data_IF_495630869219
#
_entry.id   IF_495630869219
#
_cell.length_a   1.000
_cell.length_b   1.000
_cell.length_c   1.000
_cell.angle_alpha   90.00
_cell.angle_beta   90.00
_cell.angle_gamma   90.00
#
_symmetry.space_group_name_H-M   'P 1'
#
loop_
_entity.id
_entity.type
_entity.pdbx_description
1 polymer ?
#
# COMPACT_ATOMS: atom_id res chain seq x y z
N UNK A 1 -21.78 -11.06 -28.19
CA UNK A 1 -22.49 -11.59 -27.28
C UNK A 1 -22.00 -13.23 -26.40
N UNK A 2 -21.14 -14.00 -26.96
CA UNK A 2 -20.68 -14.94 -26.39
C UNK A 2 -19.47 -14.69 -25.35
N UNK A 3 -19.21 -13.55 -25.57
CA UNK A 3 -17.91 -13.15 -24.84
C UNK A 3 -18.43 -12.80 -22.96
N UNK A 4 -19.62 -11.49 -23.54
CA UNK A 4 -19.91 -10.97 -22.50
C UNK A 4 -20.70 -11.77 -21.62
N UNK A 5 -21.16 -13.07 -21.82
CA UNK A 5 -21.80 -13.91 -21.22
C UNK A 5 -20.94 -14.65 -20.25
N UNK A 6 -19.63 -14.90 -20.83
CA UNK A 6 -18.72 -15.45 -20.15
C UNK A 6 -17.97 -14.44 -18.67
N UNK A 7 -18.20 -12.80 -19.17
CA UNK A 7 -17.23 -11.79 -18.20
C UNK A 7 -18.42 -11.97 -17.12
N UNK A 8 -19.76 -11.93 -17.71
CA UNK A 8 -21.12 -12.25 -16.00
C UNK A 8 -20.21 -13.18 -15.33
N UNK A 9 -20.15 -14.39 -15.85
CA UNK A 9 -19.65 -15.53 -15.06
C UNK A 9 -18.54 -15.66 -14.32
N UNK A 10 -17.55 -15.19 -14.98
CA UNK A 10 -16.27 -14.83 -14.55
C UNK A 10 -15.95 -13.83 -13.21
N UNK A 11 -17.03 -12.79 -13.28
CA UNK A 11 -16.76 -11.65 -12.27
C UNK A 11 -17.56 -12.64 -11.20
N UNK A 12 -18.65 -13.46 -10.94
CA UNK A 12 -18.80 -14.31 -10.01
C UNK A 12 -17.81 -14.96 -9.02
N UNK A 13 -17.45 -15.67 -9.97
CA UNK A 13 -16.08 -16.79 -10.03
C UNK A 13 -14.92 -15.85 -8.89
N UNK A 14 -14.86 -15.10 -9.47
CA UNK A 14 -13.62 -13.68 -9.14
C UNK A 14 -13.91 -13.30 -7.59
N UNK A 15 -15.04 -12.81 -7.44
CA UNK A 15 -15.23 -12.92 -5.85
C UNK A 15 -15.14 -13.69 -5.09
N UNK A 16 -16.02 -15.20 -5.61
CA UNK A 16 -15.91 -16.14 -4.47
C UNK A 16 -14.46 -16.81 -4.79
N UNK A 17 -13.41 -16.75 -5.58
CA UNK A 17 -11.93 -17.01 -4.91
C UNK A 17 -11.29 -16.07 -4.26
N UNK A 18 -11.48 -14.68 -4.89
CA UNK A 18 -10.95 -13.76 -3.56
C UNK A 18 -11.61 -13.74 -1.95
N UNK A 19 -12.58 -14.29 -1.85
CA UNK A 19 -13.31 -14.63 -0.73
C UNK A 19 -12.55 -15.67 -0.33
N UNK A 20 -12.28 -16.79 -0.45
CA UNK A 20 -11.57 -18.24 -0.52
C UNK A 20 -10.06 -17.50 0.23
N UNK A 21 -9.68 -16.97 -1.08
CA UNK A 21 -8.08 -16.59 -0.69
C UNK A 21 -7.78 -15.96 0.50
N UNK A 22 -9.14 -15.08 0.94
CA UNK A 22 -9.02 -14.41 1.75
C UNK A 22 -9.46 -15.18 3.24
N UNK A 23 -9.95 -16.13 3.19
CA UNK A 23 -10.30 -16.74 4.61
C UNK A 23 -8.80 -18.08 4.62
N UNK A 24 -8.08 -18.42 3.66
CA UNK A 24 -6.85 -18.93 3.50
C UNK A 24 -6.08 -18.20 4.37
N UNK A 25 -5.43 -17.35 3.23
CA UNK A 25 -4.36 -16.26 3.81
C UNK A 25 -4.48 -15.27 5.03
N UNK A 26 -5.58 -15.20 5.49
CA UNK A 26 -6.20 -13.85 6.30
C UNK A 26 -6.02 -14.41 8.36
N UNK A 27 -5.47 -15.68 8.14
CA UNK A 27 -4.92 -16.17 9.16
C UNK A 27 -3.59 -15.54 9.87
N UNK A 28 -4.15 -14.41 10.18
CA UNK A 28 -2.91 -13.44 11.25
C UNK A 28 -1.73 -12.97 10.58
N UNK A 29 -0.85 -13.39 10.19
CA UNK A 29 0.95 -13.18 9.65
C UNK A 29 0.97 -13.22 8.29
N UNK A 30 0.51 -14.13 8.00
CA UNK A 30 0.71 -14.21 6.23
C UNK A 30 0.23 -12.53 5.34
N UNK A 31 -1.01 -12.85 5.75
CA UNK A 31 -1.63 -12.02 4.90
C UNK A 31 -1.52 -10.16 5.13
N UNK A 32 -0.77 -9.71 6.48
CA UNK A 32 0.29 -8.67 7.00
C UNK A 32 1.16 -8.21 5.81
N UNK A 33 1.91 -9.85 6.05
CA UNK A 33 3.00 -9.57 5.63
C UNK A 33 2.60 -9.69 4.18
N UNK A 34 2.06 -9.96 2.71
CA UNK A 34 1.99 -10.05 1.65
C UNK A 34 1.38 -8.51 1.26
N UNK A 35 0.60 -8.08 2.22
CA UNK A 35 -0.40 -6.27 1.97
C UNK A 35 1.17 -5.04 2.69
N UNK A 36 1.53 -5.45 3.85
CA UNK A 36 2.69 -4.05 4.14
C UNK A 36 3.57 -4.27 3.94
N UNK A 37 4.32 -5.50 3.80
CA UNK A 37 5.41 -5.46 3.42
C UNK A 37 5.76 -5.07 1.94
N UNK A 38 6.68 -4.53 2.08
CA UNK A 38 7.75 -3.39 1.38
C UNK A 38 7.91 -3.77 -0.26
N UNK A 39 8.62 -5.68 0.25
CA UNK A 39 8.82 -5.99 -1.20
C UNK A 39 7.84 -6.63 -2.04
N UNK A 40 6.64 -6.95 -1.73
CA UNK A 40 5.73 -8.45 -1.66
C UNK A 40 4.51 -7.81 -2.68
N UNK A 41 4.82 -6.28 -3.48
CA UNK A 41 3.98 -6.12 -4.49
C UNK A 41 3.66 -6.72 -5.59
N UNK A 42 4.33 -7.43 -6.27
CA UNK A 42 4.40 -8.73 -7.32
C UNK A 42 3.36 -9.84 -6.86
N UNK A 43 4.11 -10.35 -5.36
CA UNK A 43 3.05 -11.14 -5.13
C UNK A 43 1.70 -10.91 -4.60
N UNK A 44 1.97 -10.36 -4.07
CA UNK A 44 -0.08 -9.74 -3.55
C UNK A 44 -0.41 -9.01 -4.54
N UNK A 45 -0.07 -8.79 -5.87
CA UNK A 45 -1.05 -8.50 -7.04
C UNK A 45 -0.90 -9.97 -7.90
N UNK A 46 -0.24 -10.61 -8.05
CA UNK A 46 -0.18 -12.15 -8.34
C UNK A 46 -1.70 -12.54 -7.78
N UNK A 47 -1.75 -12.85 -6.00
CA UNK A 47 -2.47 -13.42 -5.65
C UNK A 47 -4.50 -13.08 -5.40
N UNK A 48 -3.86 -11.76 -5.06
CA UNK A 48 -5.12 -11.15 -4.95
C UNK A 48 -5.42 -10.48 -6.05
N UNK A 49 -4.95 -10.47 -7.60
CA UNK A 49 -5.88 -9.69 -8.62
C UNK A 49 -5.65 -10.96 -9.60
N UNK A 50 -4.88 -11.25 -9.99
CA UNK A 50 -4.05 -11.54 -11.28
C UNK A 50 -4.98 -13.07 -11.23
N UNK A 51 -4.50 -14.42 -10.08
CA UNK A 51 -4.88 -15.49 -9.86
C UNK A 51 -6.52 -15.52 -10.23
N UNK A 52 -7.04 -14.97 -9.09
CA UNK A 52 -8.56 -14.92 -9.01
C UNK A 52 -9.05 -14.56 -10.45
N UNK A 53 -8.75 -13.74 -11.12
CA UNK A 53 -8.79 -13.13 -12.74
C UNK A 53 -8.92 -14.57 -13.27
N UNK A 54 -8.09 -14.89 -13.63
CA UNK A 54 -7.64 -16.44 -14.53
C UNK A 54 -8.73 -17.63 -13.95
N UNK A 55 -8.51 -17.77 -12.87
CA UNK A 55 -9.75 -19.28 -12.10
C UNK A 55 -10.85 -18.45 -12.19
N UNK A 56 -11.36 -17.30 -12.35
CA UNK A 56 -12.92 -16.93 -12.35
C UNK A 56 -12.78 -16.88 -14.18
N UNK A 57 -12.32 -16.86 -14.87
CA UNK A 57 -12.26 -17.27 -16.32
C UNK A 57 -12.78 -18.47 -16.72
N UNK A 58 -11.83 -19.34 -15.83
CA UNK A 58 -11.66 -21.20 -16.41
C UNK A 58 -12.83 -21.22 -16.03
N UNK A 59 -13.52 -21.20 -14.56
CA UNK A 59 -14.53 -21.43 -13.85
C UNK A 59 -16.12 -21.39 -14.79
N UNK A 60 -15.69 -19.92 -15.73
CA UNK A 60 -16.43 -19.15 -16.42
C UNK A 60 -17.08 -20.26 -17.54
N UNK A 61 -15.51 -21.12 -18.35
CA UNK A 61 -15.70 -22.12 -19.70
C UNK A 61 -15.99 -23.25 -18.54
N UNK A 62 -15.68 -23.73 -17.86
CA UNK A 62 -16.06 -24.91 -17.70
C UNK A 62 -17.76 -24.60 -17.10
N UNK A 63 -18.18 -23.73 -16.51
CA UNK A 63 -19.63 -24.05 -15.84
C UNK A 63 -20.72 -23.86 -16.59
N UNK A 64 -21.61 -24.16 -17.22
CA UNK A 64 -22.60 -24.39 -18.15
C UNK A 64 -24.04 -23.61 -17.33
N UNK A 65 -24.29 -22.84 -16.40
CA UNK A 65 -25.38 -22.31 -15.03
C UNK A 65 -25.63 -20.93 -16.35
N UNK A 66 -26.99 -21.45 -16.79
CA UNK A 66 -27.74 -19.98 -17.05
C UNK A 66 -27.84 -19.32 -16.16
N UNK A 67 -28.21 -19.54 -14.41
CA UNK A 67 -28.50 -19.04 -13.75
C UNK A 67 -27.65 -17.83 -13.30
N UNK A 68 -26.51 -18.36 -13.14
CA UNK A 68 -25.02 -18.12 -13.11
C UNK A 68 -24.64 -16.35 -13.71
N UNK A 69 -25.23 -16.93 -14.95
CA UNK A 69 -24.97 -15.89 -16.00
C UNK A 69 -25.89 -14.64 -16.00
N UNK A 70 -27.23 -14.94 -15.87
CA UNK A 70 -28.48 -13.97 -15.15
C UNK A 70 -27.62 -13.26 -14.23
N UNK A 71 -27.49 -14.06 -13.01
CA UNK A 71 -26.89 -12.93 -11.84
C UNK A 71 -26.11 -12.42 -12.10
N UNK A 72 -24.88 -12.78 -12.97
CA UNK A 72 -23.81 -12.12 -13.11
C UNK A 72 -23.81 -10.90 -13.74
N UNK A 73 -25.40 -10.22 -14.71
CA UNK A 73 -25.86 -9.06 -15.29
C UNK A 73 -26.02 -8.30 -14.32
N UNK A 74 -26.10 -8.75 -13.31
CA UNK A 74 -26.60 -7.71 -11.41
C UNK A 74 -25.38 -7.61 -10.55
N UNK A 75 -24.66 -8.67 -10.52
CA UNK A 75 -23.31 -8.94 -9.84
C UNK A 75 -22.62 -7.22 -10.64
N UNK A 76 -22.07 -7.94 -11.74
CA UNK A 76 -20.82 -7.33 -12.85
C UNK A 76 -20.95 -5.69 -12.12
N UNK A 77 -21.91 -5.15 -12.60
CA UNK A 77 -22.11 -3.47 -12.58
C UNK A 77 -21.67 -2.90 -11.41
N UNK A 78 -22.84 -3.93 -10.31
CA UNK A 78 -22.48 -3.62 -8.92
C UNK A 78 -20.74 -3.53 -8.60
N UNK A 79 -20.04 -4.37 -8.59
CA UNK A 79 -18.93 -5.12 -8.52
C UNK A 79 -17.82 -3.83 -8.88
N UNK A 80 -18.26 -3.02 -10.36
CA UNK A 80 -17.55 -2.41 -11.07
C UNK A 80 -17.50 -0.94 -9.98
N UNK A 81 -19.33 -0.22 -9.54
CA UNK A 81 -19.36 0.74 -8.78
C UNK A 81 -18.71 0.77 -7.46
N UNK A 82 -18.54 -0.53 -6.75
CA UNK A 82 -18.35 -0.80 -5.56
C UNK A 82 -16.53 -0.67 -5.30
N UNK A 83 -16.51 -1.04 -6.58
CA UNK A 83 -14.70 -0.87 -6.48
C UNK A 83 -13.92 0.51 -7.09
N UNK A 84 -14.80 0.83 -8.06
CA UNK A 84 -14.45 2.02 -8.40
C UNK A 84 -14.70 3.22 -7.20
N UNK A 85 -15.96 3.36 -6.48
CA UNK A 85 -15.97 4.39 -4.53
C UNK A 85 -14.62 3.37 -3.83
N UNK A 86 -14.48 2.22 -3.59
CA UNK A 86 -13.74 1.88 -2.62
C UNK A 86 -12.38 2.43 -3.17
N UNK A 87 -11.72 2.47 -4.46
CA UNK A 87 -10.61 2.75 -4.79
C UNK A 87 -10.89 4.38 -4.47
N UNK A 88 -11.58 5.10 -4.79
CA UNK A 88 -11.37 6.39 -4.27
C UNK A 88 -11.63 6.63 -3.21
N UNK A 89 -11.81 6.22 -2.33
CA UNK A 89 -11.87 6.33 -0.68
C UNK A 89 -10.45 5.77 -0.55
N UNK A 90 -10.08 4.89 -0.90
CA UNK A 90 -8.39 4.72 -0.38
C UNK A 90 -7.68 5.59 -0.93
N UNK A 91 -8.00 5.73 -1.90
CA UNK A 91 -7.16 6.95 -2.40
C UNK A 91 -7.25 8.37 -1.93
N UNK A 92 -8.24 8.92 -1.00
CA UNK A 92 -8.21 10.12 -0.70
C UNK A 92 -7.92 10.00 1.01
N UNK A 93 -7.98 8.65 1.55
CA UNK A 93 -7.73 8.57 3.10
C UNK A 93 -6.58 7.89 3.30
N UNK A 94 -6.31 6.42 2.58
CA UNK A 94 -4.67 6.25 2.91
C UNK A 94 -3.41 6.52 1.45
N UNK A 95 -3.70 7.45 0.62
CA UNK A 95 -2.96 8.05 -0.35
C UNK A 95 -2.54 7.26 -0.91
N UNK A 96 -3.03 5.65 -1.36
CA UNK A 96 -3.31 5.01 -2.42
C UNK A 96 -4.12 4.13 -2.74
N UNK A 97 -4.15 3.74 -4.50
CA UNK A 97 -5.45 3.27 -4.83
C UNK A 97 -5.47 1.79 -4.31
N UNK A 98 -4.49 1.13 -4.34
CA UNK A 98 -4.56 -0.36 -4.21
C UNK A 98 -4.08 -0.59 -2.72
N UNK A 99 -2.92 -0.94 -2.86
CA UNK A 99 -2.18 -1.22 -1.19
C UNK A 99 -0.99 -0.32 -1.33
N UNK A 100 -0.29 -0.24 0.27
CA UNK A 100 0.63 0.77 0.91
C UNK A 100 1.98 0.47 -0.25
N UNK A 101 2.25 2.02 -0.97
CA UNK A 101 3.72 1.79 -1.76
C UNK A 101 4.47 0.70 -1.59
N UNK A 102 5.39 0.17 -2.06
CA UNK A 102 6.73 -0.50 -1.92
C UNK A 102 7.67 1.29 -1.47
N UNK A 103 9.05 0.72 -0.97
CA UNK A 103 9.92 1.59 -1.07
C UNK A 103 9.93 1.79 -2.53
N UNK A 104 10.96 2.94 -2.70
CA UNK A 104 11.26 3.02 -4.43
C UNK A 104 12.25 1.71 -4.73
N UNK A 105 12.78 2.19 -6.37
CA UNK A 105 13.03 0.62 -6.60
C UNK A 105 14.75 0.89 -6.57
N UNK A 106 15.32 2.12 -6.49
CA UNK A 106 16.38 2.53 -6.23
C UNK A 106 17.00 2.32 -4.81
N UNK A 107 16.17 1.85 -3.85
CA UNK A 107 16.60 1.72 -2.06
C UNK A 107 16.85 0.20 -2.75
N UNK A 108 15.76 -0.81 -3.76
CA UNK A 108 16.07 -1.79 -4.07
C UNK A 108 17.21 -2.43 -4.29
N UNK A 109 18.13 -1.68 -5.06
CA UNK A 109 19.36 -1.88 -5.67
C UNK A 109 20.42 -0.77 -5.27
N UNK A 110 20.25 -0.70 -3.87
CA UNK A 110 21.16 -0.34 -3.27
C UNK A 110 22.46 -0.98 -2.63
N UNK A 111 23.92 -0.41 -3.06
CA UNK A 111 24.88 -1.06 -2.51
C UNK A 111 25.68 -1.00 -1.21
N UNK A 112 25.20 1.04 -0.92
CA UNK A 112 26.43 1.85 0.30
C UNK A 112 25.29 2.59 0.37
N UNK A 113 25.50 2.80 1.80
CA UNK A 113 25.06 3.52 3.13
C UNK A 113 25.85 4.56 3.04
N UNK A 114 25.89 5.89 2.71
CA UNK A 114 26.92 7.12 2.89
C UNK A 114 26.83 8.13 4.03
N UNK A 115 25.49 8.31 4.44
CA UNK A 115 24.74 9.20 5.56
C UNK A 115 23.77 8.70 5.60
N UNK A 116 23.37 8.97 7.56
CA UNK A 116 22.09 8.44 8.03
C UNK A 116 21.78 9.48 9.01
N UNK A 117 20.86 10.17 9.18
CA UNK A 117 20.42 11.37 9.68
C UNK A 117 19.04 11.51 9.82
N UNK A 118 18.84 11.75 11.29
CA UNK A 118 17.22 12.08 12.13
C UNK A 118 17.56 13.67 12.71
N UNK A 119 16.41 14.29 12.21
CA UNK A 119 16.23 15.76 12.44
C UNK A 119 14.80 15.50 13.44
N UNK A 120 14.21 16.38 13.91
CA UNK A 120 12.84 16.91 14.04
C UNK A 120 12.66 18.75 14.69
N UNK A 121 11.44 18.98 14.09
CA UNK A 121 11.31 19.96 14.17
C UNK A 121 10.33 20.26 14.48
N UNK A 122 9.58 21.12 16.05
CA UNK A 122 8.68 21.78 16.64
C UNK A 122 8.13 22.55 15.82
N UNK A 123 6.05 22.77 15.67
CA UNK A 123 5.90 23.91 15.07
C UNK A 123 6.04 24.99 14.99
N UNK A 124 6.35 25.24 16.85
CA UNK A 124 7.29 26.75 16.59
C UNK A 124 8.68 26.94 15.98
N UNK A 125 9.06 25.96 15.72
CA UNK A 125 10.90 25.97 15.41
C UNK A 125 10.90 26.03 13.44
N UNK A 126 11.03 26.90 13.18
CA UNK A 126 11.49 27.32 11.77
C UNK A 126 12.58 26.12 11.30
N UNK A 127 13.71 25.47 11.84
CA UNK A 127 14.69 24.63 11.92
C UNK A 127 14.73 23.38 12.55
N UNK A 128 15.36 22.60 11.37
CA UNK A 128 15.28 21.07 12.00
C UNK A 128 16.28 21.17 13.16
N UNK A 129 16.67 20.30 14.35
CA UNK A 129 17.32 19.48 14.62
C UNK A 129 17.77 18.61 14.77
N UNK A 130 18.99 18.03 14.71
CA UNK A 130 19.17 16.59 14.53
C UNK A 130 19.18 16.15 16.01
N UNK A 131 18.85 14.49 15.92
CA UNK A 131 18.42 14.02 17.05
C UNK A 131 19.41 13.41 17.68
N UNK A 132 19.95 13.43 18.50
CA UNK A 132 20.94 12.98 19.46
C UNK A 132 20.87 11.65 19.81
N UNK A 133 19.93 11.36 19.59
CA UNK A 133 19.57 9.54 20.25
C UNK A 133 19.39 9.36 18.75
N UNK A 134 20.04 7.47 18.30
CA UNK A 134 20.32 7.32 17.13
C UNK A 134 18.98 5.75 17.23
N UNK A 135 17.82 6.18 16.37
CA UNK A 135 17.09 5.44 16.23
C UNK A 135 16.17 4.20 17.47
N UNK A 136 15.51 4.81 18.07
CA UNK A 136 14.82 3.57 19.20
C UNK A 136 14.62 2.47 17.83
N UNK A 137 15.09 1.59 17.66
CA UNK A 137 14.78 0.30 16.99
C UNK A 137 14.16 -0.19 18.17
N UNK A 138 12.99 -0.29 18.27
CA UNK A 138 12.36 -1.59 19.39
C UNK A 138 12.93 -3.03 18.93
N UNK A 139 13.97 -3.31 19.79
CA UNK A 139 14.41 -4.37 19.50
C UNK A 139 13.05 -5.39 18.41
N UNK A 140 12.73 -5.63 17.94
CA UNK A 140 11.62 -6.39 17.21
C UNK A 140 12.01 -7.06 15.86
N UNK A 141 13.07 -7.94 16.46
CA UNK A 141 12.99 -9.19 14.74
C UNK A 141 11.40 -10.12 14.88
N UNK A 142 10.21 -9.46 14.81
CA UNK A 142 9.04 -9.68 14.18
C UNK A 142 8.46 -8.91 13.58
N UNK A 143 7.88 -9.42 12.41
CA UNK A 143 6.78 -8.81 11.57
C UNK A 143 5.55 -8.59 11.64
N UNK A 144 5.47 -8.51 13.39
CA UNK A 144 3.94 -8.48 13.53
C UNK A 144 3.38 -7.28 13.57
N UNK A 145 4.30 -6.07 13.03
CA UNK A 145 3.55 -4.99 13.30
C UNK A 145 4.13 -4.14 12.24
N UNK A 146 4.42 -4.78 10.65
CA UNK A 146 4.54 -4.11 9.20
C UNK A 146 3.72 -2.62 8.69
N UNK A 147 2.77 -2.41 9.95
CA UNK A 147 1.63 -1.31 9.64
C UNK A 147 1.91 -0.18 10.02
N UNK A 148 3.03 -0.27 11.41
CA UNK A 148 3.43 1.06 11.95
C UNK A 148 4.84 0.99 11.88
N UNK A 149 5.49 0.16 11.35
CA UNK A 149 6.84 0.67 10.34
C UNK A 149 7.32 1.63 9.64
N UNK A 150 7.73 2.43 9.72
CA UNK A 150 7.77 3.82 8.69
C UNK A 150 9.42 4.02 8.48
N UNK A 151 9.93 4.54 9.18
CA UNK A 151 11.28 4.78 9.55
C UNK A 151 12.16 3.71 8.95
N UNK A 152 11.42 2.28 9.61
CA UNK A 152 12.25 1.28 9.67
C UNK A 152 12.62 0.59 7.88
N UNK A 153 11.36 0.81 7.26
CA UNK A 153 11.34 0.52 5.61
C UNK A 153 12.36 0.35 5.10
N UNK A 154 13.34 1.33 4.92
CA UNK A 154 14.62 1.09 4.21
C UNK A 154 15.85 0.09 5.10
N UNK A 155 15.26 0.06 6.19
CA UNK A 155 16.63 -0.92 7.18
C UNK A 155 15.83 -1.90 6.48
N UNK A 156 14.67 -2.24 6.51
CA UNK A 156 14.02 -3.79 6.17
C UNK A 156 14.65 -3.80 4.95
N UNK A 157 14.76 -3.28 4.12
CA UNK A 157 15.41 -3.62 2.31
C UNK A 157 16.76 -3.34 2.75
N UNK A 158 17.24 -2.82 3.69
CA UNK A 158 18.71 -3.06 3.48
C UNK A 158 19.29 -4.37 4.40
N UNK A 159 18.37 -4.95 5.29
CA UNK A 159 18.39 -6.52 5.34
C UNK A 159 18.36 -7.71 4.60
N UNK A 160 17.10 -7.32 3.92
CA UNK A 160 16.38 -7.98 2.62
C UNK A 160 17.60 -8.27 1.61
N UNK A 161 18.76 -7.27 1.55
CA UNK A 161 19.56 -7.46 0.22
C UNK A 161 20.87 -8.13 1.28
N UNK A 162 21.05 -8.42 2.27
CA UNK A 162 22.11 -9.31 3.02
C UNK A 162 23.52 -8.31 2.87
N UNK A 163 24.39 -8.88 2.90
CA UNK A 163 25.58 -8.65 2.68
C UNK A 163 26.28 -7.85 1.57
N UNK A 164 25.37 -6.70 1.25
CA UNK A 164 25.99 -5.91 -0.01
C UNK A 164 26.82 -4.82 0.77
N UNK A 165 27.97 -4.58 -0.21
CA UNK A 165 28.95 -3.39 0.63
C UNK A 165 28.55 -3.09 2.16
N UNK A 166 28.30 -1.81 2.34
CA UNK A 166 28.69 -1.42 3.93
C UNK A 166 27.00 -1.74 4.39
N UNK A 167 25.76 -2.12 3.88
CA UNK A 167 24.55 -2.10 3.79
C UNK A 167 24.14 -2.86 5.30
N UNK A 168 24.78 -4.01 5.62
CA UNK A 168 24.30 -4.39 7.42
C UNK A 168 24.76 -3.91 8.14
N UNK A 169 25.98 -2.58 7.98
CA UNK A 169 26.61 -1.89 8.87
C UNK A 169 25.37 -0.10 9.22
N UNK A 170 24.41 -0.31 8.95
CA UNK A 170 23.62 0.43 8.93
C UNK A 170 23.32 0.82 9.94
N UNK A 171 23.51 -0.34 11.56
CA UNK A 171 23.30 0.28 12.65
C UNK A 171 24.67 0.85 13.21
N UNK A 172 25.66 0.64 12.96
CA UNK A 172 26.79 1.49 13.16
C UNK A 172 26.81 3.13 12.45
N UNK A 173 26.89 2.97 11.32
CA UNK A 173 26.73 4.23 10.68
C UNK A 173 25.29 5.28 10.92
N UNK A 174 24.75 4.80 11.62
CA UNK A 174 23.28 5.82 11.81
C UNK A 174 24.21 6.43 13.89
N UNK A 175 24.49 5.35 13.96
CA UNK A 175 25.49 5.88 15.54
C UNK A 175 27.16 6.66 15.07
N UNK A 176 27.96 6.73 13.56
CA UNK A 176 28.38 8.02 13.22
C UNK A 176 27.88 9.56 13.57
N UNK A 177 28.69 10.14 14.05
CA UNK A 177 28.71 11.67 13.92
C UNK A 177 28.68 12.13 12.95
N UNK A 178 30.29 11.50 12.65
CA UNK A 178 30.92 12.47 11.34
C UNK A 178 30.09 12.02 10.10
N UNK A 179 29.48 10.98 9.50
CA UNK A 179 28.35 10.60 9.07
C UNK A 179 27.54 11.32 8.97
N UNK A 180 26.93 12.18 9.37
CA UNK A 180 25.91 12.63 9.78
C UNK A 180 25.73 14.26 8.51
N UNK A 181 24.51 14.46 8.23
CA UNK A 181 24.45 15.31 7.05
C UNK A 181 24.90 17.01 8.08
N UNK A 182 25.38 17.95 7.51
CA UNK A 182 25.02 19.02 8.28
C UNK A 182 23.89 20.01 7.87
N UNK A 183 23.87 21.07 8.94
CA UNK A 183 22.86 22.10 9.07
C UNK A 183 22.21 22.28 7.68
N UNK A 184 23.58 22.73 6.34
CA UNK A 184 23.01 23.28 5.68
C UNK A 184 22.74 22.22 4.44
N UNK A 185 22.74 20.93 4.51
CA UNK A 185 22.48 19.90 3.50
C UNK A 185 20.85 19.51 3.90
N UNK A 186 20.56 19.71 5.12
CA UNK A 186 18.91 19.67 5.93
C UNK A 186 18.15 20.82 5.98
N UNK A 187 18.76 21.68 5.49
CA UNK A 187 18.03 22.98 4.98
C UNK A 187 17.80 23.07 3.35
N UNK A 188 18.32 22.42 2.75
CA UNK A 188 18.00 22.35 1.08
C UNK A 188 17.70 21.06 1.01
N UNK A 189 17.47 19.99 1.85
CA UNK A 189 16.39 19.38 1.92
C UNK A 189 14.91 19.47 2.07
N UNK A 190 15.28 20.28 2.96
CA UNK A 190 13.92 20.81 3.86
C UNK A 190 13.08 21.76 2.46
N UNK A 191 13.85 22.28 2.08
CA UNK A 191 13.39 23.81 1.25
C UNK A 191 13.15 23.07 0.09
N UNK A 192 13.39 21.80 -0.12
CA UNK A 192 12.78 20.87 -1.71
C UNK A 192 11.68 20.31 -1.48
N UNK A 193 11.13 19.76 -0.25
CA UNK A 193 10.17 18.92 0.20
C UNK A 193 8.81 20.53 0.53
N UNK A 194 9.54 21.04 0.92
CA UNK A 194 8.15 22.03 1.58
C UNK A 194 7.87 22.80 -0.25
N UNK A 195 8.94 23.22 -0.79
CA UNK A 195 8.11 23.52 -2.23
C UNK A 195 7.35 22.74 -3.40
N UNK A 196 8.17 21.94 -2.72
CA UNK A 196 6.84 20.82 -3.72
C UNK A 196 5.57 20.70 -3.52
N UNK A 197 4.89 21.22 -2.47
CA UNK A 197 3.51 21.41 -1.82
C UNK A 197 3.19 20.02 -1.78
N UNK A 198 3.89 18.72 -1.62
CA UNK A 198 3.54 17.31 -1.39
C UNK A 198 2.79 17.25 0.21
N UNK A 199 3.40 18.30 1.03
CA UNK A 199 3.06 18.04 2.38
C UNK A 199 1.49 18.05 2.64
N UNK A 200 0.31 17.52 3.47
CA UNK A 200 -0.87 18.04 3.92
C UNK A 200 -0.87 18.93 4.63
N UNK A 201 -1.76 19.54 4.88
CA UNK A 201 -2.28 20.58 6.25
C UNK A 201 -3.10 20.03 7.04
N UNK A 202 -2.89 20.12 8.23
CA UNK A 202 -3.63 19.81 9.70
C UNK A 202 -5.24 20.05 8.76
N UNK A 203 -6.44 19.54 9.47
CA UNK A 203 -7.63 19.79 9.54
C UNK A 203 -7.22 20.89 10.92
N UNK A 204 -8.47 22.11 10.99
CA UNK A 204 -8.62 22.80 12.17
C UNK A 204 -8.78 22.48 13.56
N UNK A 205 -7.90 22.95 14.24
CA UNK A 205 -7.82 22.43 15.55
C UNK A 205 -6.48 21.22 15.85
N UNK A 206 -6.07 20.87 14.76
CA UNK A 206 -4.69 19.98 14.48
C UNK A 206 -3.73 20.64 14.23
N UNK A 207 -3.47 21.92 13.80
CA UNK A 207 -2.18 22.79 13.44
C UNK A 207 -0.84 22.35 14.61
N UNK A 208 -1.68 22.28 15.48
CA UNK A 208 -0.29 22.50 16.47
C UNK A 208 0.27 21.00 16.80
N UNK A 209 -0.65 19.97 16.17
CA UNK A 209 0.34 18.36 16.56
C UNK A 209 0.28 18.09 14.97
N UNK A 210 -0.50 18.67 14.05
CA UNK A 210 -0.11 18.42 12.50
C UNK A 210 1.55 18.84 12.29
N UNK A 211 1.83 19.86 12.51
CA UNK A 211 3.28 20.54 11.89
C UNK A 211 4.39 19.87 12.49
N UNK A 212 4.07 19.18 13.90
CA UNK A 212 5.54 18.25 14.32
C UNK A 212 5.60 17.74 13.33
N UNK A 213 7.42 18.28 12.68
CA UNK A 213 7.86 16.99 11.67
C UNK A 213 9.09 16.78 11.73
N UNK A 214 9.37 15.28 12.07
CA UNK A 214 10.29 14.32 12.27
C UNK A 214 10.75 13.78 10.86
N UNK A 215 11.88 13.60 10.63
CA UNK A 215 12.62 14.05 9.20
C UNK A 215 13.98 12.54 9.58
N UNK A 216 13.77 11.61 8.39
CA UNK A 216 15.25 10.73 8.11
C UNK A 216 15.41 11.08 7.21
N UNK A 217 16.97 11.35 6.81
CA UNK A 217 17.14 11.18 5.52
C UNK A 217 18.49 10.34 5.77
N UNK A 218 18.26 9.38 4.63
CA UNK A 218 19.57 7.93 4.06
C UNK A 218 19.56 8.60 2.59
N UNK A 219 21.16 9.09 2.44
CA UNK A 219 22.06 9.17 1.79
C UNK A 219 22.61 7.56 1.39
N UNK A 220 22.53 6.85 -0.10
CA UNK A 220 22.19 5.49 -0.32
C UNK A 220 23.04 5.81 -2.06
N UNK A 221 24.00 4.79 -2.27
CA UNK A 221 24.81 5.08 -3.98
C UNK A 221 24.06 3.36 -4.10
N UNK A 222 24.18 3.54 -5.27
CA UNK A 222 23.86 2.21 -6.10
C UNK A 222 25.01 1.86 -7.30
N UNK A 223 24.93 0.91 -7.32
CA UNK A 223 26.21 0.31 -7.98
C UNK A 223 25.76 -0.79 -9.25
N UNK A 224 25.29 -0.74 -10.30
CA UNK A 224 24.95 -1.59 -11.10
C UNK A 224 25.72 -2.92 -11.19
N UNK A 225 27.45 -2.95 -11.10
CA UNK A 225 28.23 -4.28 -11.44
C UNK A 225 28.05 -4.71 -10.35
N UNK A 226 27.88 -4.56 -9.23
CA UNK A 226 28.28 -5.24 -7.58
C UNK A 226 26.96 -5.94 -7.63
N UNK A 227 27.06 -7.51 -8.10
CA UNK A 227 26.21 -8.88 -7.45
C UNK A 227 26.83 -9.91 -6.57
N UNK A 228 27.65 -8.91 -5.72
CA UNK A 228 28.34 -10.38 -4.66
C UNK A 228 28.04 -9.35 -3.23
N UNK A 229 28.28 -10.35 -2.52
CA UNK A 229 27.83 -10.52 -0.87
C UNK A 229 29.76 -10.51 -0.63
N UNK A 230 29.73 -9.59 0.16
CA UNK A 230 31.18 -9.32 0.82
C UNK A 230 30.87 -9.32 2.12
N UNK A 231 32.88 -10.26 2.64
CA UNK A 231 32.73 -11.15 3.79
C UNK A 231 32.49 -10.14 5.15
N UNK A 232 32.15 -11.32 6.17
CA UNK A 232 31.97 -10.35 7.61
C UNK A 232 33.33 -9.50 8.13
N UNK A 233 34.60 -9.88 7.37
CA UNK A 233 35.98 -9.10 8.02
C UNK A 233 36.42 -8.18 7.40
N UNK A 234 35.86 -6.95 6.71
CA UNK A 234 36.16 -6.09 6.69
C UNK A 234 36.59 -5.21 7.57
N UNK A 235 37.75 -4.38 8.25
CA UNK A 235 38.17 -3.49 8.95
C UNK A 235 37.53 -2.38 8.35
N UNK A 236 36.65 -1.61 8.60
CA UNK A 236 36.47 -0.10 8.46
C UNK A 236 34.64 -0.18 7.47
N UNK A 237 33.77 -1.35 7.55
CA UNK A 237 32.60 -1.43 7.26
C UNK A 237 31.41 -0.38 7.41
N UNK A 238 32.12 1.01 8.10
CA UNK A 238 30.77 1.79 8.10
C UNK A 238 31.42 2.90 7.09
N UNK A 239 32.26 2.59 6.18
CA UNK A 239 33.08 4.04 4.98
C UNK A 239 32.40 2.78 3.60
N UNK A 240 31.92 3.68 2.72
CA UNK A 240 31.04 2.56 1.62
C UNK A 240 32.80 2.03 0.64
N UNK A 241 32.72 0.97 -0.04
CA UNK A 241 33.36 -0.21 0.35
C UNK A 241 33.19 -0.35 -1.28
N UNK A 242 32.48 0.17 -2.33
CA UNK A 242 32.24 0.04 -3.88
C UNK A 242 32.16 1.75 -4.39
N UNK A 243 32.62 1.66 -5.57
CA UNK A 243 32.86 2.64 -6.45
C UNK A 243 31.25 3.23 -7.02
N UNK A 244 30.86 4.15 -6.84
CA UNK A 244 29.65 4.49 -7.30
C UNK A 244 29.64 5.95 -7.95
N UNK A 245 28.25 5.57 -9.09
CA UNK A 245 28.38 6.77 -9.97
C UNK A 245 27.03 7.77 -9.53
N UNK A 246 25.98 6.81 -8.94
CA UNK A 246 24.75 7.81 -8.73
C UNK A 246 24.54 7.39 -6.97
N UNK A 247 24.22 8.70 -6.61
CA UNK A 247 24.14 8.76 -5.37
C UNK A 247 22.74 9.72 -4.79
N UNK A 248 21.86 9.26 -3.92
CA UNK A 248 20.46 9.33 -3.51
C UNK A 248 20.39 9.56 -2.40
N UNK A 249 19.32 10.75 -2.28
CA UNK A 249 18.83 10.71 -0.61
C UNK A 249 17.20 10.30 -0.72
N UNK A 250 17.08 9.19 -0.06
CA UNK A 250 16.01 8.55 0.11
C UNK A 250 15.43 9.60 1.52
N UNK A 251 14.53 10.17 1.56
CA UNK A 251 14.33 11.06 2.82
C UNK A 251 12.90 10.52 3.10
N UNK A 252 12.41 10.15 4.53
CA UNK A 252 11.01 9.81 5.38
C UNK A 252 10.73 11.08 5.77
N UNK A 253 9.67 11.71 5.97
CA UNK A 253 9.26 12.53 6.73
C UNK A 253 8.30 12.23 7.29
N UNK A 254 7.39 12.04 8.57
CA UNK A 254 6.59 11.37 9.74
C UNK A 254 5.87 12.84 9.90
N UNK A 255 5.13 13.30 9.76
CA UNK A 255 4.09 14.58 10.51
C UNK A 255 3.63 13.94 11.72
N UNK A 256 3.26 14.94 12.56
CA UNK A 256 1.94 14.41 13.54
C UNK A 256 0.53 14.69 13.12
N UNK A 257 -0.13 14.65 14.07
CA UNK A 257 -1.75 13.92 13.90
C UNK A 257 -2.45 15.36 13.04
N UNK A 258 -2.91 14.88 11.56
CA UNK A 258 -3.82 15.79 10.66
C UNK A 258 -5.26 15.71 10.51
N UNK A 259 -5.48 14.74 11.15
CA UNK A 259 -7.22 14.71 12.05
C UNK A 259 -6.93 13.55 12.77
N UNK A 260 -8.00 13.43 13.36
CA UNK A 260 -8.72 12.38 14.54
C UNK A 260 -7.92 11.18 14.53
N UNK A 261 -6.70 10.60 15.20
CA UNK A 261 -6.06 9.59 14.84
C UNK A 261 -4.97 9.54 13.55
N UNK A 262 -5.02 9.99 12.25
CA UNK A 262 -4.72 10.27 10.91
C UNK A 262 -3.22 10.60 10.90
N UNK A 263 -2.68 9.86 10.91
CA UNK A 263 -0.85 10.22 10.64
C UNK A 263 0.01 9.82 9.43
N UNK A 264 0.50 10.81 8.78
CA UNK A 264 0.86 10.70 7.12
C UNK A 264 2.27 10.25 7.48
N UNK A 265 2.75 9.76 6.53
CA UNK A 265 3.97 10.00 6.27
C UNK A 265 3.95 9.88 4.86
N UNK A 266 5.77 10.99 4.27
CA UNK A 266 5.92 11.02 3.15
C UNK A 266 7.04 10.31 2.87
N UNK A 267 7.52 9.88 1.75
CA UNK A 267 8.80 9.39 1.06
C UNK A 267 9.28 10.38 0.06
N UNK A 268 10.50 10.59 0.10
CA UNK A 268 11.24 10.97 -1.06
C UNK A 268 12.23 10.42 -1.64
N UNK A 269 12.67 10.57 -2.99
CA UNK A 269 13.73 10.20 -3.65
C UNK A 269 14.11 11.49 -4.39
N UNK A 270 15.56 12.00 -3.64
CA UNK A 270 16.01 12.68 -4.31
C UNK A 270 17.62 12.50 -5.05
N UNK A 271 17.50 12.97 -6.16
CA UNK A 271 18.91 12.83 -7.02
C UNK A 271 19.25 14.25 -7.46
N UNK A 272 20.76 14.62 -7.68
CA UNK A 272 21.68 15.50 -8.13
C UNK A 272 20.48 16.80 -7.85
N UNK A 273 20.25 16.86 -6.40
CA UNK A 273 18.95 17.85 -5.94
C UNK A 273 18.22 18.70 -6.23
N UNK A 274 17.38 17.44 -6.49
CA UNK A 274 15.92 17.44 -7.47
C UNK A 274 15.09 16.18 -6.78
N UNK A 275 13.89 16.65 -6.19
CA UNK A 275 12.61 15.29 -5.92
C UNK A 275 12.53 14.23 -7.06
N UNK A 276 12.71 13.21 -7.21
CA UNK A 276 12.86 12.36 -8.92
C UNK A 276 11.60 11.50 -8.85
N UNK A 277 11.28 11.28 -7.56
CA UNK A 277 9.77 10.72 -6.90
C UNK A 277 9.68 11.03 -5.43
N UNK A 278 7.84 11.15 -5.30
CA UNK A 278 7.33 10.71 -4.34
C UNK A 278 6.02 10.17 -3.61
N UNK A 279 6.27 9.65 -2.72
CA UNK A 279 4.91 8.89 -2.27
C UNK A 279 4.76 9.33 -0.82
N UNK A 280 3.14 8.75 -0.90
CA UNK A 280 2.59 9.23 0.42
C UNK A 280 1.50 8.16 0.90
N UNK A 281 1.23 7.58 2.47
CA UNK A 281 0.60 6.80 3.20
C UNK A 281 0.42 7.02 4.44
N UNK A 282 -0.64 6.56 5.30
CA UNK A 282 -1.51 7.04 6.15
C UNK A 282 -1.13 5.71 7.37
N UNK A 283 -1.34 6.27 8.53
CA UNK A 283 -1.76 5.08 9.22
C UNK A 283 -2.57 5.76 10.53
N UNK A 284 -3.51 5.05 10.64
CA UNK A 284 -4.29 5.06 12.34
C UNK A 284 -3.98 4.59 13.75
N UNK A 285 -4.21 5.20 14.52
CA UNK A 285 -3.78 4.36 16.11
C UNK A 285 -4.99 4.01 16.78
N UNK A 286 -6.22 4.38 16.35
CA UNK A 286 -7.89 4.02 16.84
C UNK A 286 -8.76 4.51 15.98
N UNK A 287 -8.55 4.81 15.14
CA UNK A 287 -9.41 4.93 14.19
C UNK A 287 -9.83 3.84 13.60
N UNK A 288 -9.93 3.98 11.78
CA UNK A 288 -10.24 2.13 10.55
C UNK A 288 -9.37 1.58 10.63
N UNK A 289 -8.11 1.51 11.40
CA UNK A 289 -7.14 0.93 11.45
C UNK A 289 -6.95 -0.06 10.77
N UNK A 290 -6.44 -0.24 9.41
CA UNK A 290 -6.58 -1.50 8.51
C UNK A 290 -7.49 -1.39 7.68
N UNK A 291 -8.54 -0.38 7.44
CA UNK A 291 -9.99 -0.71 6.71
C UNK A 291 -9.21 -0.17 5.34
N UNK A 292 -8.48 -0.43 4.79
CA UNK A 292 -8.23 -0.60 3.62
C UNK A 292 -9.11 -1.25 2.25
N UNK A 293 -9.90 -0.42 1.43
CA UNK A 293 -10.17 -0.93 0.63
C UNK A 293 -10.11 -2.49 -0.42
N UNK A 294 -8.76 -1.96 -0.54
CA UNK A 294 -8.18 -3.74 -0.86
C UNK A 294 -7.82 -4.77 -0.11
N UNK A 295 -7.80 -4.91 0.93
CA UNK A 295 -8.00 -5.52 2.49
C UNK A 295 -9.88 -6.18 2.77
N UNK A 296 -9.94 -5.01 2.59
CA UNK A 296 -12.11 -5.27 2.95
C UNK A 296 -12.45 -5.85 1.60
N UNK A 297 -11.91 -5.86 0.30
CA UNK A 297 -12.77 -5.79 -0.92
C UNK A 297 -13.24 -7.36 -1.45
N UNK A 298 -12.44 -8.35 -0.85
CA UNK A 298 -13.22 -9.62 -0.73
C UNK A 298 -14.32 -10.08 -0.01
N UNK A 299 -14.75 -9.34 1.35
CA UNK A 299 -15.70 -9.08 1.64
C UNK A 299 -16.78 -8.45 1.42
N UNK A 300 -16.70 -7.33 1.02
CA UNK A 300 -17.36 -6.20 0.28
C UNK A 300 -18.02 -7.01 -0.81
N UNK A 301 -17.05 -8.01 -1.53
CA UNK A 301 -17.82 -7.94 -2.74
C UNK A 301 -18.56 -9.65 -2.58
N UNK A 302 -18.20 -10.30 -1.69
CA UNK A 302 -19.05 -11.11 -1.13
C UNK A 302 -20.15 -10.65 -0.52
N UNK A 303 -20.24 -9.73 -0.05
CA UNK A 303 -21.56 -8.48 0.32
C UNK A 303 -22.53 -8.40 -0.62
N UNK A 304 -22.03 -7.86 -1.68
CA UNK A 304 -22.59 -7.44 -2.75
C UNK A 304 -23.32 -8.44 -3.68
N UNK A 305 -22.51 -9.78 -3.61
CA UNK A 305 -22.75 -11.02 -4.47
C UNK A 305 -24.17 -11.35 -3.49
N UNK A 306 -24.76 -11.80 -2.39
CA UNK A 306 -25.90 -11.72 -1.61
C UNK A 306 -26.65 -11.18 -2.14
N UNK A 307 -26.74 -9.26 -1.86
CA UNK A 307 -27.40 -8.59 -2.53
C UNK A 307 -27.60 -8.93 -3.87
N UNK A 308 -26.95 -8.86 -4.68
CA UNK A 308 -27.54 -9.58 -6.11
C UNK A 308 -28.08 -10.67 -6.16
N UNK A 309 -27.67 -11.79 -5.62
CA UNK A 309 -28.84 -12.99 -5.34
C UNK A 309 -30.18 -12.46 -4.85
N UNK A 310 -30.21 -11.65 -3.93
CA UNK A 310 -31.37 -11.08 -3.85
C UNK A 310 -32.37 -10.18 -4.21
N UNK A 311 -31.37 -9.23 -5.13
CA UNK A 311 -31.89 -8.50 -5.86
C UNK A 311 -32.61 -8.96 -6.94
N UNK A 312 -32.30 -10.32 -7.80
CA UNK A 312 -32.09 -11.60 -8.59
C UNK A 312 -33.28 -12.04 -8.15
N UNK A 313 -33.59 -12.71 -7.34
CA UNK A 313 -34.77 -13.06 -6.37
C UNK A 313 -36.04 -12.47 -6.24
N UNK A 314 -35.93 -11.35 -6.22
CA UNK A 314 -36.82 -10.40 -6.19
C UNK A 314 -37.55 -10.18 -7.40
N UNK A 315 -36.95 -9.66 -8.53
CA UNK A 315 -36.74 -9.23 -10.07
C UNK A 315 -37.57 -11.00 -10.16
N UNK A 316 -36.96 -11.82 -10.14
CA UNK A 316 -37.48 -13.24 -10.60
C UNK A 316 -39.29 -13.46 -10.64
N UNK A 317 -39.62 -13.31 -8.60
CA UNK A 317 -40.73 -13.41 -8.04
C UNK A 317 -41.53 -12.01 -8.71
N UNK A 318 -41.45 -10.93 -8.64
CA UNK A 318 -42.22 -9.68 -9.51
C UNK A 318 -42.80 -10.18 -11.00
N UNK A 319 -41.79 -10.80 -11.25
CA UNK A 319 -41.68 -11.25 -13.30
C UNK A 319 -42.71 -12.25 -13.44
N UNK A 320 -42.91 -13.11 -12.43
CA UNK A 320 -43.77 -14.35 -12.23
C UNK A 320 -44.92 -14.18 -11.87
N UNK A 321 -45.23 -13.08 -10.75
CA UNK A 321 -46.21 -12.62 -10.31
C UNK A 321 -47.10 -11.85 -11.19
N UNK A 322 -46.44 -10.70 -11.70
CA UNK A 322 -46.86 -10.25 -13.13
C UNK A 322 -47.04 -10.77 -14.20
N UNK A 323 -46.52 -11.93 -14.61
CA UNK A 323 -46.96 -12.87 -15.49
C UNK A 323 -48.73 -13.66 -15.43
N UNK A 324 -48.42 -14.37 -14.27
CA UNK A 324 -49.77 -14.86 -13.59
C UNK A 324 -50.62 -14.38 -13.53
N UNK A 325 -50.50 -13.14 -13.48
CA UNK A 325 -51.78 -12.21 -13.13
C UNK A 325 -52.40 -12.00 -14.56
N UNK A 326 -51.47 -11.43 -15.41
CA UNK A 326 -52.04 -11.29 -16.68
C UNK A 326 -52.45 -12.59 -17.40
N UNK A 327 -52.18 -14.01 -17.22
CA UNK A 327 -52.74 -14.87 -17.70
C UNK A 327 -53.83 -15.04 -16.99
N UNK A 328 -54.55 -14.88 -15.58
CA UNK A 328 -55.65 -15.03 -14.85
C UNK A 328 -56.57 -14.08 -15.24
N UNK A 329 -55.82 -12.59 -16.26
CA UNK A 329 -56.81 -11.75 -16.09
C UNK A 329 -57.62 -11.94 -17.84
N UNK A 330 -56.36 -12.47 -18.98
CA UNK A 330 -56.93 -13.01 -19.81
C UNK A 330 -57.79 -14.05 -20.11
N UNK A 331 -57.59 -15.06 -18.77
CA UNK A 331 -58.73 -16.15 -19.00
C UNK A 331 -60.14 -15.50 -18.72
N UNK A 332 -60.10 -14.75 -17.19
CA UNK A 332 -61.62 -14.03 -16.96
C UNK A 332 -62.09 -13.29 -18.22
N UNK A 333 -61.44 -12.90 -19.54
CA UNK A 333 -61.93 -11.81 -20.46
C UNK A 333 -62.61 -12.90 -21.19
N UNK A 334 -61.91 -14.09 -21.65
CA UNK A 334 -61.82 -15.28 -22.73
C UNK A 334 -63.27 -16.03 -22.67
N UNK A 335 -63.75 -15.56 -20.17
CA UNK A 335 -65.06 -16.20 -20.40
C UNK A 335 -67.00 -15.21 -20.57
N UNK A 336 -66.24 -14.00 -20.78
CA UNK A 336 -66.98 -12.87 -20.80
C UNK A 336 -67.54 -12.62 -22.64
#
# INVERSE_FOLDING_TARGET
MKLLKKLFKASIFYSIVRLILLLVIGTSDLYNFFHYHFSNDLTWIFLTLILPIILGILFAFAIKSKFINDLGKFFLPLLIISSIIGYGFNKNYWGYIIKRPSVFSELKNSTEILSITRASKTFDKNKYQISRDTVEFKKFGYFLDLYYKDFERPFMQFEALGYIGNLPSYKKIVNNQKLKLTDKELREINDLIVKSSFLEKPENGYEEYGNNLSIQVIEFATNPEVDYLISENIENIENPLFEYDDKYFFVTVKSGQLSNDHYPIYEFLIEKGKIVKQQKYFYDVAGIEGAEYSRLAPIAEGLILILSIILFGIYKLVFWLRKNWLQHRIKTIGQL
#
